data_IF_880501078982
#
_entry.id   IF_880501078982
#
_cell.length_a   1.000
_cell.length_b   1.000
_cell.length_c   1.000
_cell.angle_alpha   90.00
_cell.angle_beta   90.00
_cell.angle_gamma   90.00
#
_symmetry.space_group_name_H-M   'P 1'
#
loop_
_entity.id
_entity.type
_entity.pdbx_description
1 polymer ?
#
# COMPACT_ATOMS: atom_id res chain seq x y z
N UNK A 1 -0.72 -19.49 2.09
CA UNK A 1 -1.06 -18.59 0.79
C UNK A 1 0.42 -18.44 0.49
N UNK A 2 1.35 -17.70 1.42
CA UNK A 2 2.62 -17.25 1.39
C UNK A 2 3.88 -18.59 0.42
N UNK A 3 3.29 -19.96 0.93
CA UNK A 3 4.71 -21.11 0.82
C UNK A 3 3.80 -21.08 -1.05
N UNK A 4 2.74 -21.17 -0.86
CA UNK A 4 1.69 -21.36 -1.99
C UNK A 4 1.92 -20.44 -3.31
N UNK A 5 2.64 -19.35 -2.84
CA UNK A 5 2.75 -18.09 -3.84
C UNK A 5 4.59 -18.53 -4.20
N UNK A 6 5.14 -18.88 -3.62
CA UNK A 6 6.70 -19.22 -3.29
C UNK A 6 6.60 -20.29 -4.40
N UNK A 7 5.80 -21.47 -4.32
CA UNK A 7 5.78 -22.49 -4.80
C UNK A 7 5.20 -22.46 -6.17
N UNK A 8 4.58 -21.87 -6.69
CA UNK A 8 4.03 -21.46 -8.06
C UNK A 8 4.85 -20.46 -8.58
N UNK A 9 6.01 -19.33 -8.12
CA UNK A 9 6.91 -18.67 -8.79
C UNK A 9 7.71 -19.20 -9.07
N UNK A 10 8.18 -20.89 -8.65
CA UNK A 10 9.42 -21.36 -8.86
C UNK A 10 9.17 -22.22 -9.73
N UNK A 11 7.64 -22.58 -9.95
CA UNK A 11 7.45 -23.45 -11.40
C UNK A 11 6.96 -22.91 -12.54
N UNK A 12 6.53 -20.83 -12.33
CA UNK A 12 6.42 -20.21 -13.28
C UNK A 12 7.47 -19.34 -13.84
N UNK A 13 8.57 -19.38 -13.11
CA UNK A 13 9.79 -18.64 -13.38
C UNK A 13 10.23 -19.06 -14.59
N UNK A 14 10.82 -18.81 -15.40
CA UNK A 14 11.33 -18.20 -17.14
C UNK A 14 10.32 -19.29 -17.70
N UNK A 15 8.76 -19.20 -17.61
CA UNK A 15 8.16 -19.87 -18.63
C UNK A 15 6.76 -19.34 -19.19
N UNK A 16 6.79 -19.24 -20.59
CA UNK A 16 5.65 -18.56 -21.10
C UNK A 16 4.31 -19.13 -20.51
N UNK A 17 3.78 -18.68 -19.68
CA UNK A 17 2.14 -18.85 -19.39
C UNK A 17 0.80 -19.07 -20.19
N UNK A 18 0.57 -19.87 -20.55
CA UNK A 18 -0.91 -20.23 -20.99
C UNK A 18 -2.23 -18.86 -19.93
N UNK A 19 -3.13 -18.30 -20.96
CA UNK A 19 -3.85 -17.06 -20.15
C UNK A 19 -4.61 -17.95 -19.13
N UNK A 20 -4.99 -19.18 -18.84
CA UNK A 20 -5.35 -19.81 -17.19
C UNK A 20 -4.62 -19.80 -16.47
N UNK A 21 -3.49 -19.98 -16.53
CA UNK A 21 -1.88 -20.43 -15.79
C UNK A 21 -1.85 -18.66 -15.04
N UNK A 22 -2.19 -17.84 -16.42
CA UNK A 22 -2.09 -16.29 -16.02
C UNK A 22 -3.46 -16.02 -14.71
N UNK A 23 -4.41 -16.27 -15.13
CA UNK A 23 -5.57 -16.15 -14.18
C UNK A 23 -5.45 -16.38 -12.68
N UNK A 24 -4.73 -18.16 -12.94
CA UNK A 24 -4.57 -18.71 -11.05
C UNK A 24 -3.02 -18.05 -10.64
N UNK A 25 -2.05 -17.44 -11.59
CA UNK A 25 -0.92 -16.90 -10.59
C UNK A 25 -1.63 -15.52 -10.34
N UNK A 26 -2.17 -14.35 -10.95
CA UNK A 26 -3.13 -13.44 -10.18
C UNK A 26 -3.96 -13.69 -8.95
N UNK A 27 -4.58 -15.19 -9.15
CA UNK A 27 -5.31 -14.88 -8.06
C UNK A 27 -5.00 -15.30 -7.03
N UNK A 28 -3.43 -16.01 -7.07
CA UNK A 28 -2.75 -16.73 -5.53
C UNK A 28 -1.60 -15.10 -5.57
N UNK A 29 -1.52 -14.36 -6.33
CA UNK A 29 -0.85 -13.02 -6.05
C UNK A 29 -1.79 -12.25 -5.12
N UNK A 30 -2.91 -11.90 -5.57
CA UNK A 30 -3.85 -11.44 -4.92
C UNK A 30 -4.06 -12.22 -3.60
N UNK A 31 -4.21 -13.47 -3.36
CA UNK A 31 -3.78 -14.20 -1.77
C UNK A 31 -2.65 -14.35 -1.15
N UNK A 32 -1.88 -14.04 -1.60
CA UNK A 32 -0.40 -13.30 -0.90
C UNK A 32 -0.42 -11.92 -0.58
N UNK A 33 -1.01 -10.95 -1.31
CA UNK A 33 -0.86 -9.56 -0.66
C UNK A 33 -2.03 -9.55 0.55
N UNK A 34 -3.13 -10.46 0.53
CA UNK A 34 -4.25 -10.55 1.84
C UNK A 34 -2.92 -11.15 2.82
N UNK A 35 -2.57 -12.15 2.53
CA UNK A 35 -1.81 -13.09 3.64
C UNK A 35 -0.38 -12.05 4.19
N UNK A 36 -0.06 -11.42 3.27
CA UNK A 36 0.71 -10.51 3.88
C UNK A 36 0.63 -9.19 5.15
N UNK A 37 -0.89 -8.97 4.65
CA UNK A 37 -1.22 -8.25 5.87
C UNK A 37 -1.98 -8.38 6.92
N UNK A 38 -2.18 -10.32 6.79
CA UNK A 38 -2.82 -10.77 7.85
C UNK A 38 -1.91 -11.27 8.36
N UNK A 39 -0.51 -11.48 7.83
CA UNK A 39 0.83 -11.10 9.04
C UNK A 39 1.29 -10.12 9.51
N UNK A 40 0.98 -9.32 8.89
CA UNK A 40 1.33 -8.03 9.58
C UNK A 40 0.22 -7.41 10.55
N UNK A 41 -0.82 -7.93 10.50
CA UNK A 41 -1.71 -7.54 11.63
C UNK A 41 -1.49 -8.46 13.09
N UNK A 42 -0.91 -9.71 12.49
CA UNK A 42 -0.52 -10.72 13.40
C UNK A 42 0.56 -10.15 14.64
N UNK A 43 1.62 -9.48 13.65
CA UNK A 43 3.15 -8.95 14.57
C UNK A 43 2.30 -7.43 15.13
N UNK A 44 1.35 -6.90 14.69
CA UNK A 44 0.24 -5.67 15.11
C UNK A 44 -0.08 -5.67 16.81
N UNK A 45 -0.83 -6.94 16.41
CA UNK A 45 -1.71 -7.49 17.99
C UNK A 45 -0.41 -7.51 18.68
N UNK A 46 1.06 -7.94 18.69
CA UNK A 46 1.64 -8.62 19.69
C UNK A 46 2.37 -6.84 20.09
N UNK A 47 2.90 -6.31 19.11
CA UNK A 47 3.46 -4.97 19.63
C UNK A 47 2.59 -3.94 20.16
N UNK A 48 1.19 -4.01 19.86
CA UNK A 48 0.54 -2.75 20.77
C UNK A 48 0.44 -1.77 20.62
N UNK A 49 -0.38 -1.14 20.75
CA UNK A 49 -0.55 0.40 20.32
C UNK A 49 0.50 1.67 21.25
N UNK A 50 1.25 2.68 20.79
CA UNK A 50 0.78 2.83 19.21
C UNK A 50 1.29 2.56 18.13
N UNK A 51 2.40 1.67 18.55
CA UNK A 51 3.61 1.04 17.67
C UNK A 51 3.13 0.12 16.64
N UNK A 52 1.92 -0.46 17.08
CA UNK A 52 1.23 -1.69 16.27
C UNK A 52 0.93 -1.00 14.66
N UNK A 53 -0.16 0.25 14.85
CA UNK A 53 0.00 0.28 13.37
C UNK A 53 0.67 1.18 12.86
N UNK A 54 2.12 1.91 13.27
CA UNK A 54 3.15 2.34 12.48
C UNK A 54 3.73 0.77 11.78
N UNK A 55 3.84 -0.16 12.50
CA UNK A 55 4.47 -1.81 11.95
C UNK A 55 3.53 -1.85 10.57
N UNK A 56 1.89 -1.98 11.03
CA UNK A 56 1.27 -2.02 9.83
C UNK A 56 1.70 -1.49 8.63
N UNK A 57 1.19 -0.21 8.64
CA UNK A 57 1.74 0.42 7.88
C UNK A 57 3.03 0.53 6.83
N UNK A 58 3.90 0.36 7.86
CA UNK A 58 5.09 -0.11 7.06
C UNK A 58 5.22 -1.02 6.80
N UNK A 59 4.37 -2.34 7.06
CA UNK A 59 4.60 -3.89 6.32
C UNK A 59 3.80 -3.33 4.87
N UNK A 60 2.42 -3.07 5.18
CA UNK A 60 1.69 -2.33 3.74
C UNK A 60 2.63 -1.68 2.61
N UNK A 61 3.22 -0.58 3.42
CA UNK A 61 3.89 0.41 2.23
C UNK A 61 5.11 -0.36 1.54
N UNK A 62 5.63 -1.21 2.46
CA UNK A 62 6.76 -2.08 1.77
C UNK A 62 6.87 -2.95 0.63
N UNK A 63 5.49 -3.48 1.00
CA UNK A 63 4.79 -4.54 -0.15
C UNK A 63 4.23 -3.81 -1.42
N UNK A 64 3.85 -2.62 -1.44
CA UNK A 64 3.33 -1.19 -2.34
C UNK A 64 4.96 -0.63 -3.17
N UNK A 65 5.83 -0.45 -2.21
CA UNK A 65 7.30 -0.01 -2.82
C UNK A 65 8.23 -1.27 -3.30
N UNK A 66 7.71 -2.08 -2.74
CA UNK A 66 8.27 -3.35 -3.49
C UNK A 66 7.69 -3.72 -5.00
N UNK A 67 6.85 -3.97 -5.00
CA UNK A 67 5.59 -3.72 -6.32
C UNK A 67 6.29 -2.78 -6.84
N UNK A 68 6.39 -1.78 -6.84
CA UNK A 68 6.84 -0.50 -7.73
C UNK A 68 8.06 -0.51 -8.23
N UNK A 69 9.03 -0.58 -7.42
CA UNK A 69 10.64 -0.84 -7.91
C UNK A 69 10.73 -1.92 -8.67
N UNK A 70 10.04 -2.90 -8.44
CA UNK A 70 10.25 -4.00 -9.68
C UNK A 70 8.74 -3.79 -10.81
N UNK A 71 8.03 -3.09 -10.93
CA UNK A 71 7.97 -2.85 -12.18
C UNK A 71 8.82 -2.24 -12.79
N UNK A 72 9.65 -0.85 -12.21
CA UNK A 72 10.15 0.02 -12.37
C UNK A 72 11.18 -0.44 -12.97
N UNK A 73 11.79 -1.49 -12.25
CA UNK A 73 13.37 -2.36 -12.73
C UNK A 73 13.36 -3.14 -14.03
N UNK A 74 11.78 -3.73 -14.46
CA UNK A 74 11.58 -4.29 -15.46
C UNK A 74 10.71 -3.64 -16.78
N UNK A 75 10.31 -1.88 -16.28
CA UNK A 75 9.90 -1.64 -17.88
C UNK A 75 10.16 -0.49 -18.25
N UNK A 76 11.27 -0.40 -18.12
CA UNK A 76 12.70 0.75 -18.87
C UNK A 76 12.05 2.04 -19.22
N UNK A 77 12.33 2.76 -20.00
CA UNK A 77 11.82 4.63 -19.65
C UNK A 77 10.53 4.90 -19.69
N UNK A 78 9.44 3.37 -19.86
CA UNK A 78 8.17 4.03 -19.90
C UNK A 78 7.57 3.91 -18.13
N UNK A 79 8.54 3.25 -17.81
CA UNK A 79 7.99 3.22 -15.86
C UNK A 79 8.42 4.16 -15.14
N UNK A 80 8.62 5.12 -15.25
CA UNK A 80 8.33 6.51 -14.68
C UNK A 80 7.26 6.58 -14.53
N UNK A 81 6.36 6.35 -15.71
CA UNK A 81 4.57 6.99 -15.45
C UNK A 81 4.41 6.00 -14.47
N UNK A 82 4.31 4.45 -14.50
CA UNK A 82 3.86 3.54 -13.89
C UNK A 82 3.83 3.43 -12.86
N UNK A 83 5.06 4.19 -12.13
CA UNK A 83 5.43 4.37 -10.52
C UNK A 83 4.46 5.72 -10.18
N UNK A 84 4.62 6.42 -10.91
CA UNK A 84 3.56 7.96 -10.77
C UNK A 84 2.32 7.16 -10.77
N UNK A 85 1.52 6.65 -11.96
CA UNK A 85 0.28 6.20 -11.74
C UNK A 85 -0.11 5.24 -10.63
N UNK A 86 0.34 4.41 -10.16
CA UNK A 86 0.65 3.33 -8.95
C UNK A 86 0.32 4.10 -7.86
N UNK A 87 0.90 5.31 -7.25
CA UNK A 87 1.08 6.27 -6.16
C UNK A 87 -0.51 6.81 -6.37
N UNK A 88 -0.62 7.32 -7.47
CA UNK A 88 -1.87 8.35 -7.85
C UNK A 88 -2.69 7.74 -7.66
N UNK A 89 -3.00 6.42 -7.37
CA UNK A 89 -4.03 5.01 -7.60
C UNK A 89 -4.50 4.68 -6.19
N UNK A 90 -2.98 4.77 -5.45
CA UNK A 90 -2.66 4.02 -4.01
C UNK A 90 -3.62 5.13 -3.44
N UNK A 91 -3.25 6.71 -3.59
CA UNK A 91 -4.12 7.67 -2.64
C UNK A 91 -5.24 7.86 -3.13
N UNK A 92 -6.04 8.02 -4.06
CA UNK A 92 -7.19 7.89 -4.59
C UNK A 92 -8.39 6.83 -3.89
N UNK A 93 -7.95 5.75 -3.94
CA UNK A 93 -8.28 4.28 -3.36
C UNK A 93 -8.41 4.17 -1.55
N UNK A 94 -7.53 4.58 -0.85
CA UNK A 94 -7.16 5.39 0.03
C UNK A 94 -8.33 6.29 1.08
N UNK A 95 -7.85 7.59 0.02
CA UNK A 95 -8.69 8.62 0.57
C UNK A 95 -10.25 9.23 0.12
N UNK A 96 -10.68 8.51 -1.29
CA UNK A 96 -12.19 8.57 -1.87
C UNK A 96 -12.15 7.15 -1.80
N UNK A 97 -11.90 5.89 -2.04
CA UNK A 97 -12.59 4.66 -2.06
C UNK A 97 -12.59 4.57 -0.41
N UNK A 98 -11.70 4.07 0.04
CA UNK A 98 -11.55 3.34 1.76
C UNK A 98 -12.37 4.07 2.70
N UNK A 99 -12.00 5.55 2.91
CA UNK A 99 -12.44 6.45 3.91
C UNK A 99 -13.16 7.27 3.38
N UNK A 100 -13.63 7.17 1.85
CA UNK A 100 -15.23 7.74 1.73
C UNK A 100 -16.43 6.68 1.69
N UNK A 101 -15.99 5.32 1.72
CA UNK A 101 -17.06 4.23 1.62
C UNK A 101 -17.26 4.01 3.04
N UNK A 102 -16.20 4.09 4.50
CA UNK A 102 -15.95 4.24 5.59
C UNK A 102 -17.24 5.29 6.27
N UNK A 103 -16.95 6.25 5.85
CA UNK A 103 -17.86 7.46 5.96
C UNK A 103 -19.56 7.19 5.92
N UNK A 104 -19.72 6.74 4.65
CA UNK A 104 -20.69 6.54 4.03
C UNK A 104 -21.44 5.61 4.82
N UNK A 105 -20.68 4.10 5.24
CA UNK A 105 -21.37 3.18 5.81
C UNK A 105 -21.65 3.94 7.09
N UNK A 106 -20.77 4.21 7.69
CA UNK A 106 -20.71 4.96 9.35
C UNK A 106 -22.55 5.96 9.32
N UNK A 107 -21.92 6.65 8.33
CA UNK A 107 -23.32 7.51 8.48
C UNK A 107 -24.75 7.19 8.13
N UNK A 108 -24.49 5.95 7.59
CA UNK A 108 -25.83 5.30 6.47
C UNK A 108 -26.37 4.61 8.05
N UNK A 109 -25.36 3.67 8.99
CA UNK A 109 -25.67 2.84 9.82
C UNK A 109 -26.39 4.11 11.21
N UNK A 110 -25.27 4.61 11.84
CA UNK A 110 -24.81 5.37 13.27
C UNK A 110 -25.72 6.88 13.28
N UNK A 111 -25.63 8.07 11.79
CA UNK A 111 -26.15 9.40 11.59
C UNK A 111 -24.47 9.95 11.78
N UNK A 112 -24.73 11.03 13.01
CA UNK A 112 -23.13 11.66 13.11
C UNK A 112 -22.50 10.99 13.58
N UNK A 113 -20.95 10.36 13.47
CA UNK A 113 -20.10 9.94 13.87
C UNK A 113 -19.19 10.95 14.51
N UNK A 114 -18.64 10.92 15.98
CA UNK A 114 -17.80 11.54 16.69
C UNK A 114 -16.63 10.62 16.49
N UNK A 115 -15.99 11.86 15.55
CA UNK A 115 -14.39 11.83 15.10
C UNK A 115 -13.41 12.18 15.66
N UNK A 116 -12.09 12.06 15.89
CA UNK A 116 -11.26 12.63 16.87
C UNK A 116 -10.43 13.50 16.08
N UNK A 117 -10.27 15.05 16.13
CA UNK A 117 -10.60 15.57 14.94
C UNK A 117 -8.72 15.92 14.62
N UNK A 118 -8.71 16.46 16.15
CA UNK A 118 -6.76 16.70 15.76
C UNK A 118 -6.02 15.51 15.31
N UNK A 119 -6.67 13.68 15.30
CA UNK A 119 -5.60 12.90 15.33
C UNK A 119 -5.99 12.97 13.77
N UNK A 120 -7.38 12.36 13.25
CA UNK A 120 -7.91 12.23 12.11
C UNK A 120 -7.03 13.64 10.64
N UNK A 121 -7.53 14.72 11.36
CA UNK A 121 -6.95 15.79 10.56
C UNK A 121 -5.41 16.32 10.36
N UNK A 122 -4.77 15.48 11.78
CA UNK A 122 -3.35 15.88 11.22
C UNK A 122 -2.73 14.85 10.01
N UNK A 123 -3.46 13.17 10.09
CA UNK A 123 -3.40 12.45 9.40
C UNK A 123 -3.70 12.70 7.85
N UNK A 124 -4.51 13.33 7.65
CA UNK A 124 -5.10 13.91 6.70
C UNK A 124 -4.91 14.89 5.98
N UNK A 125 -4.21 15.81 6.84
CA UNK A 125 -3.57 17.61 6.26
C UNK A 125 -1.73 16.39 5.84
N UNK A 126 -1.57 16.07 6.50
CA UNK A 126 0.17 15.11 6.29
C UNK A 126 -0.39 14.53 4.96
N UNK A 127 -0.73 13.90 4.69
CA UNK A 127 -1.54 13.01 3.21
C UNK A 127 -1.45 14.17 2.23
N UNK A 128 -2.29 15.13 2.02
CA UNK A 128 -2.56 16.08 1.19
C UNK A 128 -1.65 16.70 0.87
N UNK A 129 -0.78 17.34 1.96
CA UNK A 129 0.45 17.98 1.93
C UNK A 129 1.83 16.80 1.01
N UNK A 130 1.86 16.01 1.52
CA UNK A 130 2.81 14.86 0.58
C UNK A 130 2.88 14.56 -0.71
N UNK A 131 1.54 14.49 -1.04
CA UNK A 131 0.55 14.09 -2.18
C UNK A 131 0.63 15.31 -3.28
N UNK A 132 0.47 16.35 -2.66
CA UNK A 132 0.42 17.70 -3.04
C UNK A 132 1.98 18.07 -3.18
N UNK A 133 2.63 18.02 -2.23
CA UNK A 133 4.80 18.12 -2.83
C UNK A 133 4.91 17.28 -3.78
N UNK A 134 4.77 16.29 -3.59
CA UNK A 134 5.39 14.88 -4.61
C UNK A 134 4.66 14.70 -5.73
N UNK A 135 3.39 14.95 -5.96
CA UNK A 135 2.86 14.73 -7.28
C UNK A 135 1.98 15.95 -8.25
N UNK A 136 1.55 16.73 -7.38
CA UNK A 136 0.99 17.92 -7.82
C UNK A 136 2.32 19.35 -8.51
N UNK A 137 2.90 19.64 -7.32
CA UNK A 137 4.24 20.24 -7.31
C UNK A 137 4.85 20.28 -8.85
N UNK A 138 5.43 18.83 -9.08
CA UNK A 138 6.30 18.89 -10.23
C UNK A 138 5.68 19.35 -11.65
N UNK A 139 4.00 19.05 -11.82
CA UNK A 139 3.40 19.73 -12.58
C UNK A 139 3.71 20.88 -13.11
N UNK A 140 3.60 22.23 -12.14
CA UNK A 140 3.97 23.78 -12.07
C UNK A 140 4.97 24.11 -12.35
N UNK A 141 6.23 22.97 -11.84
CA UNK A 141 7.47 23.59 -12.10
C UNK A 141 7.96 23.94 -13.41
N UNK A 142 8.71 24.57 -14.07
CA UNK A 142 9.01 25.18 -15.32
C UNK A 142 10.80 24.99 -15.07
N UNK A 143 11.39 24.37 -14.74
CA UNK A 143 12.77 23.89 -14.34
C UNK A 143 13.41 23.18 -15.58
N UNK A 144 12.45 22.04 -15.49
CA UNK A 144 12.50 20.95 -16.60
C UNK A 144 11.07 20.99 -17.74
N UNK A 145 11.46 20.64 -19.04
CA UNK A 145 10.22 20.15 -19.81
C UNK A 145 9.85 19.32 -18.99
N UNK A 146 8.37 19.00 -18.72
CA UNK A 146 7.32 17.79 -18.03
C UNK A 146 7.72 18.16 -16.56
N UNK A 147 6.09 17.12 -16.13
CA UNK A 147 6.24 17.02 -14.28
C UNK A 147 7.42 16.22 -14.11
N UNK A 148 8.62 16.93 -13.75
CA UNK A 148 9.77 16.56 -13.36
C UNK A 148 10.61 17.63 -12.19
N UNK A 149 11.22 16.79 -11.29
CA UNK A 149 11.96 18.04 -10.46
C UNK A 149 12.96 18.02 -10.97
N UNK A 150 13.69 19.47 -10.88
CA UNK A 150 15.24 19.60 -11.31
C UNK A 150 15.91 18.87 -9.76
N UNK A 151 17.11 18.52 -10.29
CA UNK A 151 17.89 17.98 -9.18
C UNK A 151 17.94 18.67 -7.31
N UNK A 152 18.06 20.12 -7.51
CA UNK A 152 17.70 20.69 -6.39
C UNK A 152 16.11 20.88 -5.73
N UNK A 153 15.02 20.76 -6.64
CA UNK A 153 13.59 21.02 -6.48
C UNK A 153 13.62 19.11 -5.77
N UNK A 154 14.72 18.25 -6.20
CA UNK A 154 14.04 16.43 -5.71
C UNK A 154 14.63 16.70 -4.47
N UNK A 155 15.72 16.77 -4.45
CA UNK A 155 16.29 16.87 -2.96
C UNK A 155 15.24 17.91 -1.74
N UNK A 156 15.18 18.88 -2.43
CA UNK A 156 14.22 19.36 -1.06
C UNK A 156 13.09 19.05 -0.73
N UNK A 157 12.12 18.47 -1.83
CA UNK A 157 11.11 17.50 -1.92
C UNK A 157 11.23 16.51 -0.69
N UNK A 158 12.15 15.96 -1.37
CA UNK A 158 13.05 14.46 -0.48
C UNK A 158 12.56 14.92 0.50
N UNK A 159 13.71 15.85 1.54
CA UNK A 159 13.86 16.35 2.58
C UNK A 159 13.04 16.56 3.23
N UNK A 160 11.67 17.31 2.59
CA UNK A 160 10.85 17.97 3.25
C UNK A 160 9.54 17.19 3.61
N UNK A 161 9.78 16.36 2.56
CA UNK A 161 8.49 14.67 2.59
C UNK A 161 8.98 13.55 4.20
N UNK A 162 10.18 13.84 4.09
CA UNK A 162 10.85 12.66 5.42
C UNK A 162 10.68 13.57 6.42
N UNK A 163 10.83 14.64 6.49
CA UNK A 163 10.97 15.85 7.98
C UNK A 163 9.07 15.74 8.10
N UNK A 164 8.11 15.62 7.11
CA UNK A 164 6.78 15.85 7.19
C UNK A 164 6.11 14.57 8.07
N UNK A 165 6.90 13.58 7.54
CA UNK A 165 6.41 12.12 7.85
C UNK A 165 7.34 11.68 9.01
N UNK A 166 8.73 12.07 9.54
CA UNK A 166 9.07 11.87 10.66
C UNK A 166 8.18 13.18 11.79
N UNK A 167 7.73 14.22 11.97
CA UNK A 167 6.86 14.89 12.37
C UNK A 167 5.81 13.91 12.53
N UNK A 168 4.64 13.62 11.76
CA UNK A 168 3.51 12.50 11.40
C UNK A 168 4.08 11.33 12.33
N UNK A 169 5.08 11.00 12.08
CA UNK A 169 5.62 9.62 13.36
C UNK A 169 5.40 10.18 14.54
N UNK A 170 6.17 11.17 14.40
CA UNK A 170 6.56 11.37 16.00
C UNK A 170 5.40 12.09 17.06
N UNK A 171 4.07 12.55 16.08
CA UNK A 171 3.01 13.01 16.56
C UNK A 171 2.28 11.99 17.37
N UNK A 172 2.25 11.20 16.19
CA UNK A 172 1.27 9.21 16.66
C UNK A 172 2.43 8.48 17.74
N UNK A 173 3.43 8.45 17.95
CA UNK A 173 4.20 7.85 19.25
C UNK A 173 4.42 8.96 20.64
N UNK A 174 4.25 10.42 20.45
CA UNK A 174 4.32 10.92 21.72
C UNK A 174 3.74 12.42 22.48
N UNK A 175 2.83 12.69 21.44
CA UNK A 175 1.90 13.21 22.05
C UNK A 175 0.77 13.26 22.46
N UNK A 176 -0.12 12.15 22.15
CA UNK A 176 -1.18 12.20 22.95
C UNK A 176 -1.25 10.39 22.37
N UNK A 177 -1.03 9.26 24.06
CA UNK A 177 -0.93 7.57 24.27
C UNK A 177 -2.79 7.41 23.74
N UNK A 178 -3.81 8.61 24.52
CA UNK A 178 -5.61 8.75 24.55
C UNK A 178 -5.81 8.40 23.73
N UNK A 179 -5.44 9.34 22.36
CA UNK A 179 -5.74 9.33 21.64
C UNK A 179 -6.39 8.00 20.32
N UNK A 180 -5.88 6.86 20.78
CA UNK A 180 -6.01 5.71 20.16
C UNK A 180 -7.14 4.88 20.77
N UNK A 181 -7.46 5.33 22.30
CA UNK A 181 -8.05 4.35 23.14
C UNK A 181 -9.69 4.43 22.22
N UNK A 182 -10.32 3.20 22.26
CA UNK A 182 -11.56 3.32 21.69
C UNK A 182 -12.40 4.22 22.30
N UNK A 183 -13.32 5.31 22.11
CA UNK A 183 -13.73 6.34 22.86
C UNK A 183 -15.12 5.87 22.28
N UNK A 184 -16.09 5.47 23.66
CA UNK A 184 -17.39 5.21 23.79
C UNK A 184 -18.03 6.56 22.87
N UNK A 185 -19.05 6.31 21.89
CA UNK A 185 -20.17 7.48 21.50
C UNK A 185 -20.71 8.54 22.82
N UNK A 186 -20.49 8.20 23.75
CA UNK A 186 -20.23 9.27 25.37
C UNK A 186 -18.86 9.25 25.70
N UNK A 187 -17.90 9.12 25.10
CA UNK A 187 -16.36 9.95 25.19
C UNK A 187 -15.57 9.13 26.51
N UNK A 188 -15.82 8.15 26.69
CA UNK A 188 -15.61 7.29 27.75
C UNK A 188 -14.30 6.23 27.44
N UNK A 189 -13.40 6.05 27.83
CA UNK A 189 -12.20 4.88 27.74
C UNK A 189 -12.83 3.48 27.64
N UNK A 190 -13.22 3.42 26.66
CA UNK A 190 -12.91 1.41 26.77
C UNK A 190 -11.64 0.67 27.66
N UNK A 191 -12.08 0.51 28.71
CA UNK A 191 -10.67 -0.68 29.17
C UNK A 191 -11.07 -1.64 28.30
N UNK A 192 -11.07 -2.66 27.80
CA UNK A 192 -11.24 -3.31 27.16
C UNK A 192 -10.77 -4.86 27.51
N UNK A 193 -11.86 -5.22 28.48
CA UNK A 193 -12.20 -6.02 29.16
C UNK A 193 -12.59 -7.76 28.48
N UNK A 194 -12.14 -7.62 27.30
CA UNK A 194 -12.38 -8.87 26.68
C UNK A 194 -11.00 -9.22 26.36
N UNK A 195 -9.88 -9.97 26.95
CA UNK A 195 -8.67 -10.03 26.08
C UNK A 195 -8.63 -11.07 25.22
N UNK A 196 -8.85 -11.41 23.83
CA UNK A 196 -8.43 -12.23 23.03
C UNK A 196 -6.48 -12.60 23.58
N UNK A 197 -6.33 -13.55 24.02
CA UNK A 197 -4.75 -14.11 24.30
C UNK A 197 -3.86 -13.08 23.34
N UNK A 198 -2.76 -12.44 23.73
CA UNK A 198 -2.09 -11.82 23.06
C UNK A 198 -1.15 -12.76 22.15
N UNK A 199 -1.17 -13.06 20.98
CA UNK A 199 -0.25 -13.80 20.53
C UNK A 199 1.25 -14.04 20.92
N UNK A 200 1.58 -15.29 20.88
CA UNK A 200 3.13 -15.81 21.72
C UNK A 200 4.03 -15.23 20.63
N UNK A 201 5.40 -14.94 21.01
CA UNK A 201 6.44 -14.38 20.52
C UNK A 201 6.72 -15.07 19.35
N UNK A 202 6.86 -16.94 19.76
CA UNK A 202 6.58 -17.64 18.65
C UNK A 202 5.69 -17.42 16.90
N UNK A 203 4.35 -17.30 17.61
CA UNK A 203 3.28 -17.21 16.47
C UNK A 203 3.97 -15.34 15.45
N UNK A 204 4.73 -14.60 16.29
CA UNK A 204 4.67 -13.39 15.55
C UNK A 204 6.00 -13.55 15.21
N UNK A 205 7.34 -14.40 15.79
CA UNK A 205 8.65 -15.12 14.44
C UNK A 205 7.60 -15.30 13.53
N UNK A 206 7.04 -16.58 13.71
CA UNK A 206 6.33 -17.21 12.34
C UNK A 206 5.60 -16.73 11.20
N UNK A 207 5.16 -15.70 11.87
CA UNK A 207 4.05 -14.39 11.25
C UNK A 207 5.05 -13.56 10.50
N UNK A 208 6.31 -13.55 11.17
CA UNK A 208 7.58 -12.25 10.42
C UNK A 208 8.14 -13.19 9.19
N UNK A 209 8.21 -14.49 9.76
CA UNK A 209 8.85 -15.50 8.38
C UNK A 209 7.80 -15.55 7.09
N UNK A 210 6.47 -15.03 7.50
CA UNK A 210 6.04 -15.88 6.68
C UNK A 210 5.56 -14.57 5.70
N UNK A 211 5.10 -13.50 6.11
CA UNK A 211 5.44 -12.07 5.80
C UNK A 211 6.43 -12.09 4.88
N UNK A 212 7.66 -12.09 5.05
CA UNK A 212 9.12 -12.47 4.51
C UNK A 212 8.87 -13.15 2.67
N UNK A 213 8.55 -14.17 2.90
CA UNK A 213 7.79 -15.30 2.22
C UNK A 213 6.49 -14.94 1.24
N UNK A 214 5.55 -14.09 2.20
CA UNK A 214 4.39 -13.75 1.02
C UNK A 214 5.31 -12.41 0.27
N UNK A 215 6.13 -11.57 0.85
CA UNK A 215 6.71 -10.56 0.12
C UNK A 215 7.29 -11.06 -1.54
N UNK A 216 8.63 -12.08 -0.83
CA UNK A 216 8.93 -12.75 -2.10
C UNK A 216 8.08 -13.19 -3.37
N UNK A 217 6.91 -13.79 -2.46
CA UNK A 217 5.93 -14.23 -3.43
C UNK A 217 5.27 -13.37 -4.29
N UNK A 218 5.03 -12.34 -3.69
CA UNK A 218 4.08 -10.92 -4.28
C UNK A 218 4.85 -10.63 -5.35
N UNK A 219 6.55 -10.06 -4.94
CA UNK A 219 7.34 -9.16 -6.13
C UNK A 219 7.32 -10.32 -7.00
N UNK A 220 7.66 -11.54 -6.88
CA UNK A 220 8.03 -12.32 -8.05
C UNK A 220 6.68 -12.98 -8.99
N UNK A 221 5.84 -13.30 -8.37
CA UNK A 221 4.54 -13.32 -9.72
C UNK A 221 4.09 -12.49 -10.22
N UNK A 222 4.32 -11.09 -9.21
CA UNK A 222 4.55 -9.62 -10.08
C UNK A 222 4.76 -9.41 -11.46
N UNK A 223 6.13 -9.71 -11.27
CA UNK A 223 6.68 -10.02 -12.41
C UNK A 223 6.09 -10.78 -13.49
N UNK A 224 6.24 -11.81 -13.38
CA UNK A 224 5.77 -12.83 -14.25
C UNK A 224 4.17 -12.44 -14.85
N UNK A 225 3.06 -11.42 -13.68
CA UNK A 225 1.96 -11.37 -14.92
C UNK A 225 2.02 -10.09 -15.37
N UNK A 226 3.08 -8.86 -15.49
CA UNK A 226 3.42 -7.87 -16.03
C UNK A 226 3.00 -7.71 -17.77
N UNK A 227 3.59 -8.72 -18.60
CA UNK A 227 4.06 -8.98 -19.62
C UNK A 227 2.51 -9.06 -20.14
N UNK A 228 1.27 -10.07 -19.68
CA UNK A 228 0.19 -10.33 -19.70
C UNK A 228 -0.79 -8.88 -19.37
N UNK A 229 -0.56 -8.12 -18.63
CA UNK A 229 -1.56 -6.92 -18.03
C UNK A 229 -0.67 -5.96 -19.68
N UNK A 230 0.57 -5.40 -20.15
CA UNK A 230 0.62 -4.93 -20.99
C UNK A 230 0.43 -5.69 -22.47
N UNK A 231 0.23 -6.53 -23.07
CA UNK A 231 -0.80 -7.39 -24.02
C UNK A 231 -1.98 -6.78 -23.78
N UNK A 232 -2.90 -6.79 -23.07
CA UNK A 232 -4.33 -6.57 -22.87
C UNK A 232 -4.65 -5.16 -22.72
N UNK A 233 -3.40 -4.15 -22.25
CA UNK A 233 -3.97 -2.80 -22.58
C UNK A 233 -3.59 -2.11 -24.26
N UNK A 234 -2.39 -3.15 -24.85
CA UNK A 234 -2.10 -2.39 -26.47
C UNK A 234 -3.24 -2.47 -27.41
N UNK A 235 -3.08 -1.84 -27.86
CA UNK A 235 -4.29 -1.42 -29.06
C UNK A 235 -4.80 -2.91 -30.05
N UNK A 236 -5.79 -2.76 -29.87
CA UNK A 236 -6.09 -3.90 -31.02
C UNK A 236 -5.02 -4.02 -31.64
N UNK A 237 -5.00 -5.77 -32.18
CA UNK A 237 -4.03 -5.62 -33.47
C UNK A 237 -5.27 -5.87 -34.26
N UNK A 238 -5.31 -5.17 -35.15
CA UNK A 238 -6.03 -5.08 -36.46
C UNK A 238 -5.59 -5.84 -37.81
N UNK A 239 -6.07 -7.48 -37.55
CA UNK A 239 -6.07 -8.03 -38.55
C UNK A 239 -5.70 -7.76 -39.75
N UNK A 240 -4.93 -6.98 -40.66
CA UNK A 240 -4.90 -7.18 -42.13
C UNK A 240 -5.40 -7.92 -42.94
N UNK A 241 -6.61 -8.08 -43.56
CA UNK A 241 -6.81 -9.18 -44.50
C UNK A 241 -5.92 -9.47 -45.24
N UNK A 242 -4.90 -10.71 -45.47
CA UNK A 242 -4.19 -11.02 -46.49
C UNK A 242 -5.07 -10.95 -47.72
N UNK A 243 -4.93 -9.96 -48.31
CA UNK A 243 -5.06 -9.79 -49.94
C UNK A 243 -4.23 -11.61 -50.63
N UNK A 244 -5.04 -12.27 -51.30
CA UNK A 244 -4.51 -13.15 -52.32
C UNK A 244 -5.88 -12.80 -52.95
#
# INVERSE_FOLDING_TARGET
MPVAAVVLLVFTWGRDLPGVVVAQVTLVLAGAVLAAVHHAEVITHRVGEPFGSLVLAVAVTVTEVALIVTLMADGGDKSSTLARDTVFAAVMIACNGIVGLSLLVASLSHGTEVFNPEGTGAALATVATLATLSLVLPTFTTSKPGPEFSTSQLTFAALASLVLYGLFVATQTVRHRDYCLPITVQGEVITADDHADLPTAHDAGVSLGLLGLALIGVVGLAKGVSPTIESGVGPPTCRTPSSV
#
